data_IF_674742424533
#
_entry.id   IF_674742424533
#
_cell.length_a   1.000
_cell.length_b   1.000
_cell.length_c   1.000
_cell.angle_alpha   90.00
_cell.angle_beta   90.00
_cell.angle_gamma   90.00
#
_symmetry.space_group_name_H-M   'P 1'
#
loop_
_entity.id
_entity.type
_entity.pdbx_description
1 polymer ?
#
# COMPACT_ATOMS: atom_id res chain seq x y z
N UNK A 1 -65.22 17.84 -68.10
CA UNK A 1 -65.76 18.39 -66.71
C UNK A 1 -66.64 17.48 -66.08
N UNK A 2 -67.26 16.73 -66.51
CA UNK A 2 -68.42 15.53 -65.73
C UNK A 2 -67.57 14.93 -64.78
N UNK A 3 -66.25 14.59 -65.38
CA UNK A 3 -65.64 13.50 -64.24
C UNK A 3 -65.41 14.00 -62.92
N UNK A 4 -64.71 15.36 -63.09
CA UNK A 4 -64.37 16.21 -61.73
C UNK A 4 -65.94 16.18 -61.02
N UNK A 5 -66.86 16.50 -61.30
CA UNK A 5 -68.43 16.73 -60.79
C UNK A 5 -68.80 15.37 -60.17
N UNK A 6 -68.53 14.36 -61.02
CA UNK A 6 -68.98 13.04 -60.92
C UNK A 6 -67.67 12.16 -59.81
N UNK A 7 -66.26 12.79 -59.38
CA UNK A 7 -65.32 12.31 -58.58
C UNK A 7 -64.81 13.11 -57.51
N UNK A 8 -65.95 14.15 -57.25
CA UNK A 8 -65.33 15.69 -56.58
C UNK A 8 -65.16 15.24 -54.79
N UNK A 9 -65.39 14.20 -54.51
CA UNK A 9 -64.73 13.94 -53.06
C UNK A 9 -63.10 13.69 -53.14
N UNK A 10 -62.95 12.72 -54.42
CA UNK A 10 -61.60 12.38 -54.68
C UNK A 10 -60.58 13.50 -54.99
N UNK A 11 -61.15 14.18 -55.82
CA UNK A 11 -59.90 15.63 -56.12
C UNK A 11 -60.05 16.88 -54.71
N UNK A 12 -61.11 16.69 -53.57
CA UNK A 12 -60.86 17.19 -52.45
C UNK A 12 -60.26 16.72 -51.70
N UNK A 13 -59.74 15.31 -51.55
CA UNK A 13 -59.21 14.64 -50.92
C UNK A 13 -57.96 14.78 -51.49
N UNK A 14 -57.52 14.36 -52.56
CA UNK A 14 -55.91 14.78 -53.03
C UNK A 14 -55.49 16.45 -52.97
N UNK A 15 -56.44 17.47 -53.23
CA UNK A 15 -55.87 18.63 -52.54
C UNK A 15 -55.66 19.02 -51.67
N UNK A 16 -56.55 18.09 -50.68
CA UNK A 16 -56.34 18.12 -48.68
C UNK A 16 -54.87 17.40 -48.89
N UNK A 17 -54.69 16.10 -49.45
CA UNK A 17 -53.22 15.53 -48.68
C UNK A 17 -52.11 16.33 -49.32
N UNK A 18 -52.38 17.09 -50.48
CA UNK A 18 -51.18 17.93 -50.79
C UNK A 18 -50.76 19.52 -49.75
N UNK A 19 -52.10 20.14 -49.44
CA UNK A 19 -51.40 20.75 -48.52
C UNK A 19 -51.27 20.13 -47.39
N UNK A 20 -51.15 19.29 -46.97
CA UNK A 20 -51.06 18.46 -45.99
C UNK A 20 -49.17 17.77 -45.58
N UNK A 21 -49.61 17.99 -46.79
CA UNK A 21 -47.71 17.11 -47.79
C UNK A 21 -46.61 18.95 -47.53
N UNK A 22 -47.53 19.71 -48.18
CA UNK A 22 -46.34 20.24 -48.25
C UNK A 22 -46.51 21.57 -46.98
N UNK A 23 -47.38 21.61 -45.96
CA UNK A 23 -47.12 22.18 -44.46
C UNK A 23 -46.29 21.30 -44.10
N UNK A 24 -46.24 19.81 -43.88
CA UNK A 24 -45.39 18.42 -43.28
C UNK A 24 -43.64 19.13 -43.65
N UNK A 25 -43.47 19.19 -45.18
CA UNK A 25 -42.45 19.19 -45.71
C UNK A 25 -41.99 21.07 -44.91
N UNK A 26 -42.54 21.77 -45.42
CA UNK A 26 -42.47 23.15 -44.76
C UNK A 26 -41.97 23.26 -43.21
N UNK A 27 -42.83 22.35 -42.26
CA UNK A 27 -42.60 22.20 -40.90
C UNK A 27 -41.58 21.20 -40.66
N UNK A 28 -41.14 20.43 -41.28
CA UNK A 28 -39.73 19.66 -41.19
C UNK A 28 -38.93 20.57 -41.44
N UNK A 29 -38.69 21.56 -42.59
CA UNK A 29 -37.44 22.63 -43.43
C UNK A 29 -37.64 23.39 -42.69
N UNK A 30 -38.83 24.23 -41.58
CA UNK A 30 -38.40 25.16 -40.78
C UNK A 30 -37.53 24.54 -39.11
N UNK A 31 -37.76 23.21 -38.73
CA UNK A 31 -37.69 22.92 -37.39
C UNK A 31 -36.28 22.14 -37.85
N UNK A 32 -35.88 22.05 -38.71
CA UNK A 32 -34.58 20.88 -38.89
C UNK A 32 -33.72 21.63 -38.46
N UNK A 33 -33.35 22.62 -38.31
CA UNK A 33 -31.67 23.51 -37.55
C UNK A 33 -31.96 23.65 -36.09
N UNK A 34 -33.13 23.71 -35.80
CA UNK A 34 -33.67 23.53 -33.92
C UNK A 34 -33.41 21.99 -33.56
N UNK A 35 -33.51 21.31 -34.71
CA UNK A 35 -33.58 19.53 -33.67
C UNK A 35 -32.22 19.22 -34.01
N UNK A 36 -31.49 19.90 -35.15
CA UNK A 36 -29.88 19.50 -35.40
C UNK A 36 -28.90 19.95 -34.04
N UNK A 37 -29.08 21.18 -33.88
CA UNK A 37 -29.03 22.12 -32.75
C UNK A 37 -29.31 21.47 -31.30
N UNK A 38 -30.34 21.10 -30.83
CA UNK A 38 -30.65 20.12 -29.77
C UNK A 38 -29.80 18.64 -29.72
N UNK A 39 -30.11 18.12 -30.50
CA UNK A 39 -29.16 17.09 -31.16
C UNK A 39 -27.84 16.88 -30.52
N UNK A 40 -27.24 17.95 -31.32
CA UNK A 40 -25.55 18.29 -31.40
C UNK A 40 -25.41 19.08 -29.72
N UNK A 41 -26.38 19.25 -29.40
CA UNK A 41 -25.84 20.23 -27.77
C UNK A 41 -26.35 18.68 -26.52
N UNK A 42 -27.08 17.58 -27.00
CA UNK A 42 -27.17 16.43 -26.23
C UNK A 42 -25.93 15.58 -26.26
N UNK A 43 -25.58 15.41 -27.42
CA UNK A 43 -23.94 14.43 -28.23
C UNK A 43 -23.20 14.99 -27.38
N UNK A 44 -23.09 16.52 -27.25
CA UNK A 44 -21.73 17.49 -26.09
C UNK A 44 -21.92 16.15 -25.02
N UNK A 45 -22.87 16.94 -24.11
CA UNK A 45 -23.42 16.76 -22.72
C UNK A 45 -23.35 15.40 -22.16
N UNK A 46 -23.63 14.26 -23.44
CA UNK A 46 -23.08 12.91 -23.24
C UNK A 46 -21.81 12.74 -23.39
N UNK A 47 -21.02 13.43 -24.23
CA UNK A 47 -19.44 13.15 -24.49
C UNK A 47 -19.18 13.60 -23.01
N UNK A 48 -19.27 14.34 -22.84
CA UNK A 48 -18.62 15.21 -21.17
C UNK A 48 -19.05 14.42 -20.32
N UNK A 49 -20.29 13.73 -19.85
CA UNK A 49 -20.60 12.72 -18.89
C UNK A 49 -19.81 11.63 -19.08
N UNK A 50 -19.84 11.40 -20.01
CA UNK A 50 -18.90 9.69 -20.65
C UNK A 50 -17.26 9.90 -19.65
N UNK A 51 -16.72 11.00 -20.15
CA UNK A 51 -15.63 11.83 -19.49
C UNK A 51 -15.36 11.64 -18.16
N UNK A 52 -16.29 12.67 -17.54
CA UNK A 52 -15.88 12.31 -15.95
C UNK A 52 -16.76 11.16 -15.45
N UNK A 53 -16.85 10.18 -16.35
CA UNK A 53 -17.28 8.79 -15.47
C UNK A 53 -16.02 8.11 -15.74
N UNK A 54 -15.24 8.18 -16.61
CA UNK A 54 -13.78 7.52 -16.91
C UNK A 54 -12.53 8.37 -15.81
N UNK A 55 -12.39 9.29 -15.71
CA UNK A 55 -11.34 10.43 -14.67
C UNK A 55 -11.94 10.12 -13.41
N UNK A 56 -13.03 9.67 -13.03
CA UNK A 56 -13.27 9.01 -11.32
C UNK A 56 -12.12 8.58 -10.56
N UNK A 57 -11.28 9.65 -9.84
CA UNK A 57 -9.95 9.32 -9.09
C UNK A 57 -10.74 9.78 -7.73
N UNK A 58 -10.41 8.44 -6.54
CA UNK A 58 -9.52 7.43 -7.34
C UNK A 58 -10.18 6.06 -7.86
N UNK A 59 -9.72 5.61 -8.80
CA UNK A 59 -10.36 4.43 -9.24
C UNK A 59 -10.37 3.05 -8.31
N UNK A 60 -11.73 2.72 -8.31
CA UNK A 60 -11.98 1.06 -8.20
C UNK A 60 -10.31 0.07 -7.51
N UNK A 61 -9.58 0.04 -8.50
CA UNK A 61 -8.33 -0.60 -8.91
C UNK A 61 -7.54 0.03 -7.79
N UNK A 62 -7.28 1.41 -7.99
CA UNK A 62 -6.68 2.40 -7.08
C UNK A 62 -6.85 2.08 -5.41
N UNK A 63 -8.15 2.22 -4.95
CA UNK A 63 -8.50 1.69 -3.71
C UNK A 63 -8.09 0.30 -3.23
N UNK A 64 -8.42 -0.55 -4.09
CA UNK A 64 -7.61 -1.82 -3.85
C UNK A 64 -6.60 -2.21 -3.29
N UNK A 65 -6.05 -1.44 -4.32
CA UNK A 65 -4.30 -1.19 -3.96
C UNK A 65 -4.19 -0.54 -3.00
N UNK A 66 -4.60 0.68 -2.86
CA UNK A 66 -4.20 1.38 -1.31
C UNK A 66 -4.88 0.44 -0.19
N UNK A 67 -5.72 -0.34 0.02
CA UNK A 67 -6.29 -1.07 0.98
C UNK A 67 -4.82 -2.35 0.92
N UNK A 68 -4.70 -2.96 0.00
CA UNK A 68 -3.48 -3.84 0.13
C UNK A 68 -2.21 -3.40 0.47
N UNK A 69 -1.53 -1.97 0.03
CA UNK A 69 -0.62 -1.42 0.39
C UNK A 69 -0.76 -1.67 1.57
N UNK A 70 -1.66 -0.91 2.69
CA UNK A 70 -2.05 -0.44 3.93
C UNK A 70 -1.82 -2.40 4.92
N UNK A 71 -2.28 -2.85 4.28
CA UNK A 71 -2.23 -4.13 5.38
C UNK A 71 -0.88 -4.86 5.14
N UNK A 72 -0.38 -4.33 3.83
CA UNK A 72 1.14 -5.19 4.06
C UNK A 72 1.81 -4.45 5.00
N UNK A 73 1.67 -3.06 4.92
CA UNK A 73 2.32 -1.57 6.00
C UNK A 73 2.09 -2.38 7.41
N UNK A 74 0.90 -2.44 7.86
CA UNK A 74 0.54 -3.31 8.91
C UNK A 74 1.03 -4.68 9.64
N UNK A 75 1.24 -5.46 8.56
CA UNK A 75 1.91 -6.37 8.47
C UNK A 75 3.54 -6.47 8.88
N UNK A 76 4.20 -5.59 8.49
CA UNK A 76 5.43 -5.43 8.29
C UNK A 76 5.63 -4.50 9.80
N UNK A 77 4.94 -3.46 10.15
CA UNK A 77 5.11 -2.98 11.38
C UNK A 77 4.86 -3.72 12.87
N UNK A 78 3.95 -4.60 12.24
CA UNK A 78 3.48 -5.98 13.71
C UNK A 78 4.88 -6.82 13.25
N UNK A 79 5.15 -6.66 11.98
CA UNK A 79 6.66 -8.09 12.49
C UNK A 79 7.77 -6.89 12.88
N UNK A 80 8.30 -6.10 12.84
CA UNK A 80 9.07 -4.87 13.40
C UNK A 80 8.76 -4.88 14.70
N UNK A 81 7.61 -4.74 15.49
CA UNK A 81 7.17 -4.17 16.78
C UNK A 81 7.88 -5.78 17.59
N UNK A 82 7.67 -7.20 17.06
CA UNK A 82 7.59 -8.04 17.30
C UNK A 82 9.55 -8.35 17.62
N UNK A 83 10.49 -7.57 16.39
CA UNK A 83 11.97 -8.14 16.67
C UNK A 83 11.97 -7.22 17.52
N UNK A 84 11.83 -5.73 17.66
CA UNK A 84 12.12 -4.74 17.97
C UNK A 84 11.67 -4.38 19.64
N UNK A 85 10.36 -5.28 19.99
CA UNK A 85 10.10 -5.49 21.66
C UNK A 85 11.13 -5.68 22.55
N UNK A 86 11.09 -4.87 23.40
CA UNK A 86 12.19 -4.55 24.20
C UNK A 86 12.39 -6.35 25.30
N UNK A 87 13.24 -6.73 25.10
CA UNK A 87 13.45 -7.89 25.59
C UNK A 87 13.09 -7.59 27.15
N UNK A 88 12.47 -8.33 27.91
CA UNK A 88 11.67 -8.36 29.26
C UNK A 88 12.87 -7.70 29.83
N UNK A 89 12.44 -6.17 30.75
CA UNK A 89 13.56 -5.59 31.09
C UNK A 89 14.15 -5.97 32.71
N UNK A 90 15.39 -6.28 31.87
CA UNK A 90 16.29 -6.55 33.37
C UNK A 90 16.52 -5.37 33.90
N UNK A 91 15.75 -5.14 35.25
CA UNK A 91 15.68 -3.96 35.78
C UNK A 91 16.80 -4.02 37.08
N UNK A 92 17.70 -4.83 37.03
CA UNK A 92 18.61 -5.05 38.08
C UNK A 92 19.94 -5.65 37.44
N UNK A 93 20.75 -5.28 38.31
CA UNK A 93 22.48 -5.11 37.68
C UNK A 93 22.89 -6.96 38.47
N UNK A 94 22.17 -7.54 39.48
CA UNK A 94 22.06 -8.87 39.63
C UNK A 94 21.40 -10.05 38.67
N UNK A 95 20.67 -9.68 38.41
CA UNK A 95 19.40 -10.27 36.84
C UNK A 95 20.38 -10.18 35.79
N UNK A 96 21.21 -8.68 35.64
CA UNK A 96 21.90 -9.13 34.59
C UNK A 96 23.31 -9.86 34.66
N UNK A 97 23.59 -10.00 35.95
CA UNK A 97 25.25 -10.50 35.73
C UNK A 97 24.90 -12.33 36.28
N UNK A 98 23.36 -12.69 36.08
CA UNK A 98 23.07 -13.83 35.79
C UNK A 98 23.10 -14.35 34.34
N UNK A 99 22.06 -13.26 33.65
CA UNK A 99 21.51 -13.29 32.09
C UNK A 99 22.82 -12.93 31.22
N UNK A 100 23.50 -12.51 31.05
CA UNK A 100 24.39 -12.20 30.49
C UNK A 100 25.70 -13.60 29.79
N UNK A 101 26.34 -14.17 31.00
CA UNK A 101 27.02 -15.09 30.73
C UNK A 101 26.08 -16.51 29.85
N UNK A 102 24.43 -16.80 29.78
CA UNK A 102 23.75 -17.20 29.25
C UNK A 102 23.58 -16.66 27.76
N UNK A 103 23.33 -15.47 27.83
CA UNK A 103 22.87 -15.02 26.24
C UNK A 103 24.31 -15.15 25.37
N UNK A 104 25.21 -15.03 26.66
CA UNK A 104 26.62 -15.30 25.36
C UNK A 104 26.82 -16.28 25.22
N UNK A 105 26.09 -17.67 25.89
CA UNK A 105 26.59 -18.60 25.78
C UNK A 105 25.26 -19.41 24.48
N UNK A 106 23.94 -18.78 24.73
CA UNK A 106 23.12 -18.76 23.47
C UNK A 106 23.68 -18.32 22.10
N UNK A 107 24.21 -17.16 21.90
CA UNK A 107 24.67 -16.39 20.88
C UNK A 107 26.43 -17.49 20.25
N UNK A 108 26.95 -17.92 20.98
CA UNK A 108 27.95 -19.00 20.58
C UNK A 108 27.62 -20.50 20.14
N UNK A 109 26.13 -20.91 20.59
CA UNK A 109 25.49 -22.10 20.20
C UNK A 109 24.85 -21.57 18.78
N UNK A 110 24.00 -20.37 18.91
CA UNK A 110 23.57 -20.20 17.62
C UNK A 110 24.32 -20.00 16.18
N UNK A 111 25.92 -19.17 16.43
CA UNK A 111 26.48 -19.25 15.57
C UNK A 111 27.21 -20.50 15.28
N UNK A 112 27.30 -21.60 16.18
CA UNK A 112 27.87 -23.45 15.98
C UNK A 112 26.60 -23.62 15.18
N UNK A 113 25.58 -23.81 15.51
CA UNK A 113 24.51 -23.89 14.35
C UNK A 113 24.33 -23.27 13.21
N UNK A 114 24.71 -22.12 12.83
CA UNK A 114 24.91 -21.56 12.11
C UNK A 114 25.96 -21.83 11.14
N UNK A 115 27.16 -22.48 11.33
CA UNK A 115 27.84 -22.69 10.75
C UNK A 115 28.89 -21.45 10.32
N UNK A 116 28.57 -20.23 11.57
CA UNK A 116 29.65 -19.69 11.71
C UNK A 116 31.12 -19.19 12.41
N UNK A 117 32.27 -19.50 11.92
CA UNK A 117 33.68 -19.31 12.83
C UNK A 117 33.38 -18.13 13.53
N UNK A 118 33.60 -18.17 14.77
CA UNK A 118 33.91 -17.41 15.76
C UNK A 118 35.24 -17.55 16.43
N UNK A 119 35.57 -16.41 16.94
CA UNK A 119 37.10 -16.42 17.88
C UNK A 119 36.84 -16.82 18.86
N UNK A 120 37.88 -17.68 19.01
CA UNK A 120 38.25 -18.41 20.61
C UNK A 120 37.43 -17.16 22.25
N UNK A 121 36.79 -17.76 22.90
CA UNK A 121 36.39 -16.58 23.54
C UNK A 121 35.74 -15.33 22.73
N UNK A 122 35.07 -15.70 22.47
CA UNK A 122 34.81 -14.21 21.93
C UNK A 122 33.53 -13.62 22.66
N UNK A 123 33.22 -12.44 23.10
CA UNK A 123 32.20 -12.51 24.44
C UNK A 123 31.31 -10.64 23.55
N UNK A 124 31.48 -10.61 22.54
CA UNK A 124 30.54 -9.96 21.64
C UNK A 124 30.59 -8.60 22.38
N UNK A 125 31.65 -8.26 22.97
CA UNK A 125 32.05 -6.54 23.48
C UNK A 125 31.42 -6.50 25.07
N UNK A 126 31.07 -7.47 25.70
CA UNK A 126 30.82 -7.78 27.45
C UNK A 126 32.40 -7.92 27.78
N UNK A 127 33.36 -8.25 27.29
CA UNK A 127 34.52 -8.44 28.26
C UNK A 127 34.92 -7.95 29.45
N UNK A 128 34.36 -6.58 29.02
CA UNK A 128 34.65 -5.85 30.44
C UNK A 128 33.44 -5.40 31.83
N UNK A 129 32.69 -5.56 31.01
CA UNK A 129 31.04 -5.99 32.42
C UNK A 129 31.16 -7.44 32.97
N UNK A 130 31.33 -8.47 32.27
CA UNK A 130 31.90 -10.09 32.95
C UNK A 130 32.69 -10.30 33.80
N UNK A 131 33.70 -9.02 33.81
CA UNK A 131 34.85 -8.98 34.71
C UNK A 131 34.52 -8.21 35.86
N UNK A 132 33.30 -7.39 35.80
CA UNK A 132 33.03 -6.33 36.72
C UNK A 132 32.56 -6.78 37.99
N UNK A 133 33.13 -6.55 39.37
CA UNK A 133 32.38 -7.08 40.37
C UNK A 133 31.04 -6.37 40.92
N UNK A 134 30.86 -5.50 40.42
CA UNK A 134 29.61 -4.67 40.69
C UNK A 134 28.80 -4.03 39.67
N UNK A 135 28.31 -4.21 39.13
CA UNK A 135 27.47 -3.05 37.89
C UNK A 135 26.89 -2.34 38.40
N UNK A 136 27.18 -0.44 37.91
CA UNK A 136 26.16 0.32 38.42
C UNK A 136 24.80 0.55 37.97
N UNK A 137 23.98 0.31 39.10
CA UNK A 137 22.38 0.20 38.66
C UNK A 137 21.73 1.40 37.57
N UNK A 138 22.34 2.77 37.34
CA UNK A 138 22.33 3.40 36.66
C UNK A 138 22.54 2.82 34.78
N UNK A 139 23.80 1.84 35.18
CA UNK A 139 24.47 1.17 33.55
C UNK A 139 23.35 0.39 32.98
N UNK A 140 22.84 -0.27 33.98
CA UNK A 140 21.97 -1.42 33.23
C UNK A 140 21.39 -1.48 32.67
N UNK A 141 20.19 -0.63 32.31
CA UNK A 141 19.08 -0.46 31.51
C UNK A 141 19.97 0.11 30.06
N UNK A 142 21.04 1.05 29.89
CA UNK A 142 22.01 1.13 28.43
C UNK A 142 22.37 -0.62 28.58
N UNK A 143 23.24 -1.15 29.76
CA UNK A 143 23.77 -2.33 29.00
C UNK A 143 22.89 -3.37 28.35
N UNK A 144 21.61 -3.53 29.07
CA UNK A 144 20.34 -4.72 28.70
C UNK A 144 20.16 -4.19 27.07
N UNK A 145 19.47 -2.92 26.90
CA UNK A 145 19.72 -2.20 25.64
C UNK A 145 20.72 -2.49 24.94
N UNK A 146 21.61 -2.85 24.52
CA UNK A 146 23.29 -3.07 23.40
C UNK A 146 23.23 -4.63 23.72
N UNK A 147 23.15 -4.82 24.99
CA UNK A 147 23.03 -6.55 24.97
C UNK A 147 21.93 -7.29 23.63
N UNK A 148 20.46 -6.43 24.04
CA UNK A 148 19.78 -6.62 22.61
C UNK A 148 20.06 -6.52 21.60
N UNK A 149 20.39 -5.39 21.39
CA UNK A 149 21.05 -4.68 19.92
C UNK A 149 22.07 -5.69 19.40
N UNK A 150 22.88 -6.51 19.66
CA UNK A 150 23.77 -7.29 19.40
C UNK A 150 23.59 -8.60 19.49
N UNK A 151 22.59 -8.81 20.34
CA UNK A 151 21.71 -10.41 20.04
C UNK A 151 20.89 -9.93 18.49
N UNK A 152 20.23 -8.99 18.63
CA UNK A 152 19.89 -9.05 16.92
C UNK A 152 20.30 -8.65 15.59
N UNK A 153 21.39 -8.36 15.77
CA UNK A 153 22.56 -8.23 15.26
C UNK A 153 23.24 -9.37 14.58
N UNK A 154 23.32 -10.22 15.49
CA UNK A 154 24.25 -11.29 15.13
C UNK A 154 23.15 -12.35 14.61
N UNK A 155 22.17 -12.23 15.71
CA UNK A 155 20.65 -13.23 14.93
C UNK A 155 20.31 -12.56 13.51
N UNK A 156 20.40 -12.08 13.09
CA UNK A 156 20.74 -11.55 11.66
C UNK A 156 21.61 -12.00 10.62
N UNK A 157 22.85 -11.84 10.96
CA UNK A 157 24.41 -12.05 10.31
C UNK A 157 24.45 -13.77 10.11
N UNK A 158 23.57 -14.57 11.67
CA UNK A 158 23.77 -15.92 11.39
C UNK A 158 23.00 -16.43 10.58
N UNK A 159 21.69 -16.06 10.45
CA UNK A 159 20.45 -16.20 9.70
C UNK A 159 20.93 -16.13 8.49
N UNK A 160 22.24 -14.87 7.70
CA UNK A 160 22.48 -15.13 6.57
C UNK A 160 23.58 -16.07 6.35
N UNK A 161 24.11 -16.79 7.12
CA UNK A 161 25.20 -18.15 6.99
C UNK A 161 26.52 -17.32 6.61
N UNK A 162 26.79 -16.00 7.38
CA UNK A 162 28.43 -15.74 7.13
C UNK A 162 29.51 -16.85 7.17
N UNK A 163 30.35 -16.35 6.60
CA UNK A 163 31.25 -17.70 7.01
C UNK A 163 32.22 -17.29 8.18
N UNK A 164 32.15 -16.33 8.71
CA UNK A 164 33.23 -15.92 9.89
C UNK A 164 32.90 -14.35 10.61
N UNK A 165 32.55 -14.24 11.84
CA UNK A 165 32.56 -13.53 12.41
C UNK A 165 33.76 -12.97 13.39
N UNK A 166 34.42 -11.87 12.64
CA UNK A 166 35.79 -11.69 13.36
C UNK A 166 35.82 -10.33 14.45
N UNK A 167 34.67 -9.62 14.49
CA UNK A 167 35.00 -8.75 15.17
C UNK A 167 33.18 -8.12 15.36
N UNK A 168 33.18 -7.51 16.38
CA UNK A 168 32.00 -6.84 16.65
C UNK A 168 31.96 -5.45 17.74
N UNK A 169 31.93 -4.04 16.90
CA UNK A 169 32.25 -3.66 18.37
C UNK A 169 30.79 -2.33 18.63
N UNK A 170 30.72 -1.80 19.48
CA UNK A 170 29.87 -0.82 20.04
C UNK A 170 30.26 0.39 19.28
N UNK A 171 29.42 0.89 18.85
CA UNK A 171 29.96 2.77 18.76
C UNK A 171 29.96 3.76 19.80
N UNK A 172 31.37 4.07 20.38
CA UNK A 172 31.42 5.39 21.38
C UNK A 172 30.53 6.14 21.52
N UNK A 173 29.62 5.88 22.70
CA UNK A 173 28.92 7.22 22.74
C UNK A 173 29.31 8.54 23.23
#
# INVERSE_FOLDING_TARGET
MLWIKRNLFLVIGIAVSLVLLGGAGFYVYSNSEDNFAQDDELEKVKTELETYKSDTFPSPENIATIKSNISRLDQFMAEGERILAPAEAVKTAEKFSIILPRVIDELRRDATNAQVEIPPKFEFTFSEVKVMPQIPSYAVEPLVSRLSEIRSICGVLFKARIRALEKVERVAA
#
